data_IF_992587386337
#
_entry.id   IF_992587386337
#
_cell.length_a   1.000
_cell.length_b   1.000
_cell.length_c   1.000
_cell.angle_alpha   90.00
_cell.angle_beta   90.00
_cell.angle_gamma   90.00
#
_symmetry.space_group_name_H-M   'P 1'
#
loop_
_entity.id
_entity.type
_entity.pdbx_description
1 polymer ?
#
# COMPACT_ATOMS: atom_id res chain seq x y z
N UNK A 1 12.67 -32.64 9.14
CA UNK A 1 12.34 -32.25 7.43
C UNK A 1 12.65 -31.89 6.26
N UNK A 2 12.68 -32.39 5.84
CA UNK A 2 13.85 -31.75 4.20
C UNK A 2 12.17 -30.92 3.42
N UNK A 3 12.73 -29.61 3.37
CA UNK A 3 11.44 -28.66 2.63
C UNK A 3 12.27 -29.14 1.33
N UNK A 4 11.39 -30.05 0.54
CA UNK A 4 11.03 -30.31 -1.07
C UNK A 4 10.49 -29.12 -1.61
N UNK A 5 10.49 -27.96 -1.12
CA UNK A 5 10.00 -26.42 -2.23
C UNK A 5 10.64 -25.93 -2.58
N UNK A 6 12.03 -26.18 -1.72
CA UNK A 6 13.01 -25.25 -2.28
C UNK A 6 14.64 -25.75 -1.94
N UNK A 7 15.40 -24.31 -3.29
CA UNK A 7 17.17 -25.08 -3.24
C UNK A 7 17.68 -24.35 -2.21
N UNK A 8 18.45 -25.53 -1.49
CA UNK A 8 19.33 -24.91 -0.43
C UNK A 8 19.85 -24.07 -1.30
N UNK A 9 20.35 -23.09 -0.56
CA UNK A 9 21.93 -22.35 -1.16
C UNK A 9 22.97 -22.15 -0.21
N UNK A 10 24.35 -23.30 -0.43
CA UNK A 10 25.58 -23.32 0.40
C UNK A 10 26.23 -21.87 0.53
N UNK A 11 25.67 -21.01 -0.36
CA UNK A 11 26.56 -19.59 -0.10
C UNK A 11 25.54 -18.83 0.38
N UNK A 12 24.49 -18.74 1.42
CA UNK A 12 23.47 -17.79 1.93
C UNK A 12 24.64 -17.33 3.19
N UNK A 13 25.18 -16.35 3.25
CA UNK A 13 25.30 -14.99 3.98
C UNK A 13 24.05 -14.88 5.13
N UNK A 14 24.47 -14.42 6.54
CA UNK A 14 23.38 -13.70 7.80
C UNK A 14 23.16 -12.61 7.40
N UNK A 15 21.97 -12.34 7.66
CA UNK A 15 21.63 -11.14 7.29
C UNK A 15 22.06 -10.43 8.66
N UNK A 16 22.87 -9.16 8.31
CA UNK A 16 23.56 -8.06 8.98
C UNK A 16 22.51 -6.75 9.17
N UNK A 17 22.21 -6.13 10.43
CA UNK A 17 21.38 -5.31 10.63
C UNK A 17 22.27 -3.96 11.30
N UNK A 18 22.88 -2.79 10.69
CA UNK A 18 23.42 -2.06 11.86
C UNK A 18 22.13 -0.99 12.10
N UNK A 19 22.14 -0.67 13.19
CA UNK A 19 21.57 0.41 14.10
C UNK A 19 21.85 1.45 14.56
N UNK A 20 21.40 2.84 14.12
CA UNK A 20 21.89 4.12 14.99
C UNK A 20 20.55 4.28 16.13
N UNK A 21 20.34 4.60 17.29
CA UNK A 21 19.48 5.15 17.52
C UNK A 21 19.54 5.85 18.68
N UNK A 22 18.72 6.91 19.10
CA UNK A 22 18.87 8.42 19.68
C UNK A 22 17.64 8.60 20.76
N UNK A 23 17.23 8.70 21.76
CA UNK A 23 16.25 9.17 22.19
C UNK A 23 16.63 9.78 23.35
N UNK A 24 15.21 10.19 23.90
CA UNK A 24 15.31 10.92 25.64
C UNK A 24 14.40 10.72 25.71
N UNK A 25 13.68 10.31 28.00
CA UNK A 25 12.94 10.60 28.41
C UNK A 25 13.38 11.41 29.30
N UNK A 26 11.88 12.36 29.50
CA UNK A 26 12.50 13.56 30.06
C UNK A 26 10.28 13.39 30.56
N UNK A 27 10.44 14.21 32.86
CA UNK A 27 9.26 14.08 33.20
C UNK A 27 9.13 15.29 33.90
N UNK A 28 8.34 16.03 33.95
CA UNK A 28 8.25 17.16 34.18
C UNK A 28 6.97 17.85 35.45
N UNK A 29 6.86 18.76 36.29
CA UNK A 29 5.88 18.79 37.26
C UNK A 29 5.28 17.88 37.89
N UNK A 30 6.55 17.55 38.50
CA UNK A 30 6.53 16.18 39.51
C UNK A 30 5.66 14.73 38.95
N UNK A 31 6.40 14.74 37.88
CA UNK A 31 5.81 13.34 36.95
C UNK A 31 4.29 13.46 36.40
N UNK A 32 3.64 14.50 36.09
CA UNK A 32 2.55 14.56 35.75
C UNK A 32 3.12 14.66 34.31
N UNK A 33 3.86 15.03 33.68
CA UNK A 33 3.83 15.33 32.59
C UNK A 33 5.20 14.19 31.89
N UNK A 34 4.87 13.21 31.25
CA UNK A 34 6.11 12.51 31.13
C UNK A 34 6.27 12.34 29.32
N UNK A 35 7.52 12.52 28.59
CA UNK A 35 7.66 12.67 27.62
C UNK A 35 8.92 11.34 27.01
N UNK A 36 8.58 10.58 25.89
CA UNK A 36 9.55 10.02 25.33
C UNK A 36 9.34 9.99 23.76
N UNK A 37 10.66 10.30 23.23
CA UNK A 37 11.23 10.80 21.96
C UNK A 37 12.30 10.04 21.59
N UNK A 38 11.76 9.07 20.30
CA UNK A 38 12.81 7.69 19.86
C UNK A 38 13.14 8.32 18.65
N UNK A 39 14.18 8.77 18.02
CA UNK A 39 14.39 8.49 16.30
C UNK A 39 15.78 7.52 16.37
N UNK A 40 15.45 6.24 15.37
CA UNK A 40 16.19 5.58 14.79
C UNK A 40 16.50 5.15 13.01
N UNK A 41 17.47 4.48 12.97
CA UNK A 41 17.87 4.35 11.60
C UNK A 41 18.43 2.81 11.36
N UNK A 42 17.60 2.38 10.87
CA UNK A 42 18.13 0.62 10.76
C UNK A 42 18.61 0.33 9.11
N UNK A 43 19.39 -0.30 9.04
CA UNK A 43 20.20 -0.72 7.34
C UNK A 43 20.56 -1.85 7.67
N UNK A 44 19.25 -3.11 7.23
CA UNK A 44 19.74 -4.32 7.42
C UNK A 44 20.11 -4.61 5.63
N UNK A 45 20.99 -5.67 6.06
CA UNK A 45 21.80 -6.39 4.82
C UNK A 45 21.88 -7.35 4.60
N UNK A 46 22.06 -7.85 2.83
CA UNK A 46 22.28 -9.42 2.97
C UNK A 46 20.68 -10.45 3.21
N UNK A 47 19.44 -9.65 3.04
CA UNK A 47 18.26 -10.13 3.64
C UNK A 47 18.63 -11.38 2.49
N UNK A 48 17.39 -12.68 3.82
CA UNK A 48 17.16 -13.87 2.83
C UNK A 48 15.75 -14.08 2.24
N UNK A 49 15.60 -13.94 1.24
CA UNK A 49 14.52 -14.16 0.59
C UNK A 49 14.19 -15.30 -0.52
N UNK A 50 12.86 -15.57 -0.55
CA UNK A 50 12.43 -16.91 -1.68
C UNK A 50 12.31 -16.36 -2.68
N UNK A 51 13.33 -16.81 -3.67
CA UNK A 51 12.75 -16.26 -5.08
C UNK A 51 11.98 -17.47 -5.98
N UNK A 52 11.64 -17.06 -6.48
CA UNK A 52 10.72 -17.94 -7.41
C UNK A 52 12.25 -18.78 -8.51
N UNK A 53 11.53 -20.23 -8.93
CA UNK A 53 12.66 -20.75 -9.55
C UNK A 53 12.08 -21.79 -10.73
N UNK A 54 12.92 -21.64 -11.84
CA UNK A 54 12.21 -22.80 -12.59
C UNK A 54 11.51 -23.78 -12.75
N UNK A 55 10.40 -24.24 -12.60
CA UNK A 55 9.99 -25.39 -12.27
C UNK A 55 11.05 -26.64 -12.80
N UNK A 56 11.75 -26.97 -13.70
CA UNK A 56 12.77 -27.27 -14.33
C UNK A 56 13.39 -27.75 -13.58
N UNK A 57 14.06 -27.05 -12.35
CA UNK A 57 15.14 -26.78 -11.41
C UNK A 57 14.74 -28.30 -10.69
N UNK A 58 13.26 -28.78 -10.35
CA UNK A 58 12.89 -29.73 -9.75
C UNK A 58 11.95 -28.55 -8.06
N UNK A 59 12.27 -27.95 -8.24
CA UNK A 59 12.04 -26.98 -7.20
C UNK A 59 11.41 -25.60 -7.63
N UNK A 60 9.97 -24.98 -7.13
CA UNK A 60 9.64 -23.65 -6.99
C UNK A 60 10.41 -22.75 -6.91
N UNK A 61 11.29 -22.56 -5.16
CA UNK A 61 11.82 -21.57 -5.00
C UNK A 61 13.08 -22.11 -4.96
N UNK A 62 13.91 -20.86 -4.52
CA UNK A 62 15.60 -20.99 -4.06
C UNK A 62 15.68 -19.49 -3.19
N UNK A 63 16.25 -19.96 -2.08
CA UNK A 63 16.88 -18.78 -1.29
C UNK A 63 18.11 -18.19 -1.46
N UNK A 64 17.91 -16.56 -1.93
CA UNK A 64 18.55 -15.69 -1.76
C UNK A 64 18.99 -14.77 -0.61
N UNK A 65 20.05 -13.95 -0.57
CA UNK A 65 20.38 -13.14 0.07
C UNK A 65 20.18 -11.71 -1.32
N UNK A 66 18.95 -11.11 -0.77
CA UNK A 66 17.84 -10.20 -1.69
C UNK A 66 17.81 -8.66 -1.62
N UNK A 67 19.42 -8.07 -0.49
CA UNK A 67 19.11 -6.81 -0.88
C UNK A 67 19.49 -6.14 0.74
N UNK A 68 19.29 -4.74 0.31
CA UNK A 68 19.40 -4.04 1.23
C UNK A 68 17.72 -2.91 1.69
N UNK A 69 17.73 -2.89 2.96
CA UNK A 69 16.28 -2.26 3.39
C UNK A 69 16.90 -1.28 4.59
N UNK A 70 16.26 -0.16 4.36
CA UNK A 70 16.49 1.05 5.09
C UNK A 70 15.03 0.53 6.44
N UNK A 71 15.30 1.04 7.58
CA UNK A 71 14.12 1.74 8.18
C UNK A 71 14.42 2.91 9.14
N UNK A 72 13.67 4.01 8.82
CA UNK A 72 14.08 4.99 9.86
C UNK A 72 13.41 5.47 10.25
N UNK A 73 12.74 6.00 11.49
CA UNK A 73 11.52 6.68 12.23
C UNK A 73 11.51 7.40 13.35
N UNK A 74 11.11 8.02 13.75
CA UNK A 74 10.19 8.52 14.94
C UNK A 74 9.04 7.91 15.87
N UNK A 75 8.83 7.80 17.29
CA UNK A 75 8.58 7.53 17.95
C UNK A 75 8.32 8.38 18.80
N UNK A 76 7.25 8.62 19.55
CA UNK A 76 6.95 9.71 20.70
C UNK A 76 5.80 8.77 21.62
N UNK A 77 6.19 8.80 22.93
CA UNK A 77 4.93 8.86 23.99
C UNK A 77 4.74 9.75 24.96
N UNK A 78 3.66 10.34 25.09
CA UNK A 78 3.19 11.45 26.16
C UNK A 78 2.64 10.71 26.96
N UNK A 79 3.02 10.51 28.02
CA UNK A 79 1.77 10.30 29.16
C UNK A 79 1.58 11.83 29.98
N UNK A 80 0.21 12.15 30.28
CA UNK A 80 0.32 13.27 31.27
C UNK A 80 -0.83 13.39 32.20
N UNK A 81 -0.83 13.54 33.53
CA UNK A 81 -2.13 13.65 34.45
C UNK A 81 -2.71 15.08 34.18
N UNK A 82 -3.44 15.58 33.48
CA UNK A 82 -3.82 17.30 33.37
C UNK A 82 -4.66 16.99 34.65
N UNK A 83 -5.74 16.50 35.09
CA UNK A 83 -6.07 17.19 36.35
C UNK A 83 -6.29 16.35 37.32
N UNK A 84 -6.28 16.92 38.65
CA UNK A 84 -6.20 16.19 40.08
C UNK A 84 -6.79 17.33 40.71
N UNK A 85 -8.28 17.20 40.83
CA UNK A 85 -9.08 17.86 41.56
C UNK A 85 -10.18 16.91 42.68
N UNK A 86 -9.68 16.99 44.05
CA UNK A 86 -10.28 16.74 45.07
C UNK A 86 -10.03 15.23 44.77
N UNK A 87 -11.19 14.20 44.72
CA UNK A 87 -11.36 12.45 44.02
C UNK A 87 -11.35 12.55 42.72
N UNK A 88 -11.65 13.14 41.91
CA UNK A 88 -11.37 13.43 40.49
C UNK A 88 -9.70 12.96 40.13
N UNK A 89 -9.28 12.46 39.53
CA UNK A 89 -8.09 12.39 38.51
C UNK A 89 -8.56 12.47 36.96
N UNK A 90 -7.56 12.78 36.10
CA UNK A 90 -7.55 12.49 34.25
C UNK A 90 -6.25 11.99 34.46
N UNK A 91 -6.04 10.98 33.93
CA UNK A 91 -4.59 10.31 33.16
C UNK A 91 -5.01 10.40 31.37
N UNK A 92 -4.08 10.93 30.61
CA UNK A 92 -3.58 10.84 29.01
C UNK A 92 -2.53 10.17 28.94
N UNK A 93 -2.50 9.10 27.72
CA UNK A 93 -1.64 8.64 27.33
C UNK A 93 -2.05 8.85 26.03
N UNK A 94 -0.91 9.24 24.76
CA UNK A 94 -0.71 9.06 23.46
C UNK A 94 0.44 8.88 22.96
N UNK A 95 0.29 8.26 21.93
CA UNK A 95 1.55 7.66 21.04
C UNK A 95 1.31 7.63 19.64
N UNK A 96 2.94 8.47 18.90
CA UNK A 96 2.67 8.64 17.76
C UNK A 96 4.06 7.39 17.54
N UNK A 97 3.70 6.90 15.99
CA UNK A 97 5.02 6.10 14.94
C UNK A 97 4.99 6.60 13.88
N UNK A 98 5.72 6.52 13.67
CA UNK A 98 6.35 6.92 12.00
C UNK A 98 7.66 6.25 11.42
N UNK A 99 7.34 4.99 10.87
CA UNK A 99 8.45 4.54 10.02
C UNK A 99 8.55 4.94 8.40
N UNK A 100 9.90 5.23 7.91
CA UNK A 100 9.88 5.37 6.85
C UNK A 100 10.66 3.79 6.57
N UNK A 101 10.24 2.90 5.70
CA UNK A 101 10.80 1.90 5.13
C UNK A 101 11.14 2.11 3.32
N UNK A 102 12.58 1.60 3.56
CA UNK A 102 12.75 2.35 1.80
C UNK A 102 13.75 0.59 1.37
N UNK A 103 13.54 0.38 0.29
CA UNK A 103 14.20 -0.58 -0.57
C UNK A 103 15.63 -0.13 -1.23
N UNK A 104 16.87 0.10 -0.64
CA UNK A 104 17.98 1.01 -1.33
C UNK A 104 18.43 0.34 -2.38
N UNK A 105 18.43 -1.37 -2.64
CA UNK A 105 19.07 -2.18 -3.22
C UNK A 105 18.83 -3.44 -3.09
N UNK A 106 18.52 -4.25 -4.24
CA UNK A 106 18.44 -5.65 -4.70
C UNK A 106 20.17 -6.38 -4.99
N UNK A 107 19.92 -7.86 -5.17
CA UNK A 107 20.92 -8.25 -5.83
C UNK A 107 20.75 -8.12 -7.29
N UNK A 108 21.87 -8.84 -7.99
CA UNK A 108 22.03 -8.81 -9.56
C UNK A 108 21.45 -7.63 -10.30
N UNK A 109 21.62 -6.20 -9.53
CA UNK A 109 20.80 -5.12 -10.20
C UNK A 109 19.51 -5.30 -11.06
N UNK A 110 18.63 -5.73 -10.13
CA UNK A 110 17.26 -5.86 -10.42
C UNK A 110 16.74 -5.04 -9.53
N UNK A 111 15.68 -3.99 -10.33
CA UNK A 111 14.89 -2.64 -9.86
C UNK A 111 13.90 -3.18 -9.16
N UNK A 112 13.21 -4.27 -9.21
CA UNK A 112 12.23 -5.31 -8.58
C UNK A 112 11.75 -6.46 -8.02
N UNK A 113 11.50 -6.89 -7.04
CA UNK A 113 11.39 -8.61 -6.50
C UNK A 113 10.21 -8.50 -5.81
N UNK A 114 9.52 -9.16 -6.45
CA UNK A 114 7.82 -10.01 -6.41
C UNK A 114 8.20 -10.41 -5.15
N UNK A 115 7.15 -9.89 -4.09
CA UNK A 115 7.17 -10.64 -2.57
C UNK A 115 6.00 -11.50 -2.61
N UNK A 116 4.67 -11.06 -3.60
CA UNK A 116 3.65 -11.81 -3.54
C UNK A 116 2.66 -11.63 -4.96
N UNK A 117 1.85 -12.05 -5.54
CA UNK A 117 1.61 -11.94 -6.52
C UNK A 117 -0.35 -13.22 -6.30
N UNK A 118 -1.14 -12.31 -6.60
CA UNK A 118 -2.02 -13.27 -6.84
C UNK A 118 -2.20 -13.64 -8.54
N UNK A 119 -2.06 -14.74 -8.63
CA UNK A 119 -2.39 -15.72 -9.65
C UNK A 119 -3.04 -14.76 -10.91
N UNK A 120 -3.74 -14.13 -10.60
CA UNK A 120 -4.43 -14.23 -11.86
C UNK A 120 -5.12 -12.06 -12.07
N UNK A 121 -3.80 -11.99 -11.37
CA UNK A 121 -3.51 -10.31 -11.29
C UNK A 121 -2.76 -10.09 -12.22
N UNK A 122 -2.58 -8.55 -12.73
CA UNK A 122 -1.34 -7.63 -12.91
C UNK A 122 -1.11 -7.28 -11.58
N UNK A 123 -1.45 -7.15 -10.97
CA UNK A 123 -1.23 -6.26 -9.21
C UNK A 123 -0.21 -7.06 -8.51
N UNK A 124 0.73 -6.78 -7.75
CA UNK A 124 1.60 -7.57 -6.83
C UNK A 124 2.28 -6.64 -5.94
N UNK A 125 2.46 -7.27 -4.75
CA UNK A 125 2.90 -6.26 -3.53
C UNK A 125 4.66 -6.98 -3.88
N UNK A 126 5.52 -5.81 -4.04
CA UNK A 126 6.62 -5.87 -4.41
C UNK A 126 8.16 -5.11 -3.77
N UNK A 127 9.33 -5.61 -3.18
CA UNK A 127 10.20 -4.87 -3.07
C UNK A 127 10.63 -3.63 -4.27
N UNK A 128 10.58 -2.50 -4.51
CA UNK A 128 10.87 -1.90 -5.70
C UNK A 128 12.28 -1.01 -5.31
N UNK A 129 13.53 -1.02 -5.84
CA UNK A 129 14.47 -0.39 -5.59
C UNK A 129 13.92 1.25 -5.37
N UNK A 130 14.28 2.01 -4.37
CA UNK A 130 13.82 3.78 -3.88
C UNK A 130 12.55 3.45 -3.18
N UNK A 131 11.46 2.78 -3.51
CA UNK A 131 10.12 2.18 -2.65
C UNK A 131 10.29 2.01 -1.75
N UNK A 132 9.17 1.66 -0.72
CA UNK A 132 8.79 0.87 0.18
C UNK A 132 8.74 -0.92 0.11
N UNK A 133 9.32 -1.02 1.01
CA UNK A 133 9.33 -2.77 0.65
C UNK A 133 7.65 -3.24 1.26
N UNK A 134 7.12 -3.90 0.15
CA UNK A 134 5.77 -3.99 0.52
C UNK A 134 4.42 -3.11 -0.69
N UNK A 135 5.64 -1.98 -1.28
CA UNK A 135 4.70 -1.51 -2.20
C UNK A 135 3.66 -2.43 -3.23
N UNK A 136 2.81 -1.85 -3.12
CA UNK A 136 1.86 -2.65 -4.46
C UNK A 136 1.97 -1.75 -6.17
N UNK A 137 2.56 -2.74 -7.23
CA UNK A 137 2.89 -2.23 -8.13
C UNK A 137 2.28 -3.23 -9.27
N UNK A 138 1.85 -2.69 -10.30
CA UNK A 138 0.71 -2.97 -11.93
C UNK A 138 0.67 -2.04 -12.68
N UNK A 139 0.22 -2.76 -13.79
CA UNK A 139 0.02 -1.30 -14.35
C UNK A 139 -0.69 -0.33 -14.67
N UNK A 140 -0.04 0.64 -15.21
CA UNK A 140 -1.16 2.00 -14.68
C UNK A 140 -1.90 2.27 -16.42
N UNK A 141 -2.53 3.84 -16.33
CA UNK A 141 -3.15 4.15 -17.40
C UNK A 141 -1.70 4.92 -18.10
N UNK A 142 -1.40 5.51 -19.45
CA UNK A 142 -1.00 6.27 -20.04
C UNK A 142 -1.74 7.93 -19.71
N UNK A 143 -0.54 8.19 -18.61
CA UNK A 143 -0.85 9.86 -18.77
C UNK A 143 -0.16 11.39 -19.65
N UNK A 144 -1.01 12.23 -20.53
CA UNK A 144 0.11 13.64 -20.44
C UNK A 144 0.27 13.95 -19.60
N UNK A 145 1.26 14.96 -19.81
CA UNK A 145 1.82 15.67 -19.07
C UNK A 145 1.21 16.86 -17.88
N UNK A 146 -0.35 16.99 -18.02
CA UNK A 146 -1.68 17.20 -17.22
C UNK A 146 -2.05 16.47 -15.94
N UNK A 147 -1.22 14.69 -17.01
CA UNK A 147 -2.11 14.02 -15.43
C UNK A 147 -3.15 13.28 -15.78
N UNK A 148 -4.18 13.93 -17.26
CA UNK A 148 -4.97 12.98 -18.01
C UNK A 148 -4.61 11.99 -18.38
N UNK A 149 -5.50 11.17 -18.47
CA UNK A 149 -5.55 9.56 -19.19
C UNK A 149 -5.43 9.87 -20.71
N UNK A 150 -4.59 8.95 -21.31
CA UNK A 150 -4.80 9.67 -22.67
C UNK A 150 -5.59 8.00 -22.86
N UNK A 151 -6.46 8.80 -24.04
CA UNK A 151 -7.65 7.87 -24.95
C UNK A 151 -7.03 7.11 -25.91
N UNK A 152 -6.85 6.06 -26.48
CA UNK A 152 -6.85 5.86 -27.50
C UNK A 152 -8.11 6.36 -28.92
N UNK A 153 -7.68 6.67 -30.05
CA UNK A 153 -8.74 7.38 -30.98
C UNK A 153 -9.08 6.73 -31.63
N UNK A 154 -8.64 5.13 -32.04
CA UNK A 154 -9.26 4.23 -32.60
C UNK A 154 -10.39 3.54 -31.80
N UNK A 155 -10.31 3.45 -30.85
CA UNK A 155 -10.95 2.50 -29.78
C UNK A 155 -12.21 2.97 -28.88
N UNK A 156 -11.50 4.39 -28.25
CA UNK A 156 -12.16 4.98 -27.24
C UNK A 156 -11.78 4.64 -26.24
N UNK A 157 -10.93 3.44 -25.59
CA UNK A 157 -10.48 2.95 -24.97
C UNK A 157 -9.19 3.88 -24.03
N UNK A 158 -9.02 3.90 -22.76
CA UNK A 158 -7.71 4.18 -22.09
C UNK A 158 -6.86 3.49 -22.67
N UNK A 159 -5.27 4.22 -22.61
CA UNK A 159 -4.21 3.30 -23.42
C UNK A 159 -3.46 2.99 -22.03
N UNK A 160 -2.82 1.93 -22.03
CA UNK A 160 -2.31 1.11 -20.73
C UNK A 160 -0.84 1.21 -20.93
N UNK A 161 0.01 1.24 -19.74
CA UNK A 161 0.97 1.22 -19.78
C UNK A 161 1.08 -0.31 -18.69
N UNK A 162 1.76 -1.28 -19.55
CA UNK A 162 2.01 -2.75 -18.65
C UNK A 162 3.42 -2.59 -17.95
N UNK A 163 3.83 -1.82 -18.07
CA UNK A 163 5.22 -1.58 -16.80
C UNK A 163 4.76 -1.49 -15.24
N UNK A 164 5.47 -1.48 -14.21
CA UNK A 164 5.19 -1.98 -13.27
C UNK A 164 5.26 -0.46 -12.71
N UNK A 165 4.44 0.04 -12.25
CA UNK A 165 4.26 1.42 -11.72
C UNK A 165 3.47 1.45 -9.81
N UNK A 166 4.15 2.07 -9.55
CA UNK A 166 3.76 2.03 -8.02
C UNK A 166 2.26 2.51 -7.79
N UNK A 167 1.64 1.60 -7.28
CA UNK A 167 -0.06 2.79 -7.23
C UNK A 167 -0.65 2.72 -5.77
N UNK A 168 0.63 2.14 -4.61
CA UNK A 168 0.42 2.29 -3.56
C UNK A 168 1.07 1.78 -2.39
N UNK A 169 0.83 1.53 -1.14
CA UNK A 169 2.04 1.12 -0.65
C UNK A 169 1.18 0.31 1.21
N UNK A 170 1.41 -0.95 0.66
CA UNK A 170 0.96 -2.11 2.20
C UNK A 170 1.26 -1.36 3.63
N UNK A 171 2.20 -0.43 3.59
CA UNK A 171 2.36 -0.17 4.98
C UNK A 171 1.95 1.12 5.80
N UNK A 172 1.76 1.53 6.95
CA UNK A 172 1.09 2.56 7.40
C UNK A 172 2.23 3.47 7.44
N UNK A 173 1.72 5.12 6.57
CA UNK A 173 2.42 6.00 6.67
C UNK A 173 3.28 6.68 8.33
N UNK A 174 1.71 6.09 9.50
CA UNK A 174 2.02 6.40 10.77
C UNK A 174 0.51 5.49 11.20
N UNK A 175 0.95 5.63 12.29
CA UNK A 175 0.16 4.85 13.72
C UNK A 175 0.07 5.71 14.84
N UNK A 176 -0.40 5.84 15.37
CA UNK A 176 -1.22 6.55 16.84
C UNK A 176 -2.38 5.95 17.85
N UNK A 177 -2.12 6.23 18.70
CA UNK A 177 -2.98 5.82 19.73
C UNK A 177 -3.19 7.05 21.09
N UNK A 178 -4.10 7.02 21.78
CA UNK A 178 -5.01 7.66 22.18
C UNK A 178 -5.52 6.99 23.77
N UNK A 179 -5.28 7.13 24.44
CA UNK A 179 -5.90 6.21 25.92
C UNK A 179 -6.14 7.81 27.14
N UNK A 180 -7.29 7.32 27.36
CA UNK A 180 -7.84 8.11 28.58
C UNK A 180 -8.15 7.59 29.47
N UNK A 181 -8.01 7.79 31.06
CA UNK A 181 -8.62 7.12 31.87
C UNK A 181 -9.38 8.38 32.49
N UNK A 182 -10.09 8.13 33.39
CA UNK A 182 -10.90 9.20 34.08
C UNK A 182 -11.62 8.25 35.95
N UNK A 183 -10.84 8.83 36.82
CA UNK A 183 -11.20 8.07 37.92
C UNK A 183 -11.94 9.06 38.78
N UNK A 184 -13.34 8.75 39.40
CA UNK A 184 -13.51 9.62 40.33
C UNK A 184 -13.96 8.72 41.65
N UNK A 185 -13.78 8.94 42.98
CA UNK A 185 -13.33 7.85 43.92
C UNK A 185 -13.35 6.48 43.59
N UNK A 186 -14.12 6.00 43.79
CA UNK A 186 -13.94 4.34 43.49
C UNK A 186 -14.54 3.49 41.91
N UNK A 187 -15.40 4.77 40.89
CA UNK A 187 -15.10 4.76 40.15
C UNK A 187 -13.59 4.96 38.69
N UNK A 188 -13.80 4.15 38.09
CA UNK A 188 -13.30 4.33 36.71
C UNK A 188 -13.47 3.84 35.62
N UNK A 189 -13.33 4.96 34.33
CA UNK A 189 -13.69 4.87 33.36
C UNK A 189 -12.42 5.13 32.58
N UNK A 190 -11.94 4.03 31.48
CA UNK A 190 -10.99 4.31 30.82
C UNK A 190 -11.31 4.11 28.99
N UNK A 191 -10.81 4.68 28.28
CA UNK A 191 -11.46 4.67 26.87
C UNK A 191 -9.99 5.05 25.39
N UNK A 192 -9.85 3.62 24.75
CA UNK A 192 -8.65 3.46 24.01
C UNK A 192 -9.00 3.29 22.63
N UNK A 193 -7.99 4.75 21.67
CA UNK A 193 -8.58 4.70 20.39
C UNK A 193 -7.01 4.37 19.90
N UNK A 194 -7.10 3.36 18.93
CA UNK A 194 -6.47 3.01 17.69
C UNK A 194 -5.84 3.47 16.65
N UNK A 195 -4.96 4.28 15.68
CA UNK A 195 -5.01 5.19 14.83
C UNK A 195 -4.26 4.58 13.69
N UNK A 196 -4.54 4.28 12.28
CA UNK A 196 -3.85 3.70 11.58
C UNK A 196 -3.80 5.01 9.85
N UNK A 197 -3.10 5.24 9.51
CA UNK A 197 -3.12 5.85 8.17
C UNK A 197 -2.17 5.58 7.42
N UNK A 198 -2.82 5.60 6.08
CA UNK A 198 -1.51 5.76 4.62
C UNK A 198 -1.66 4.52 3.92
N UNK A 199 -2.06 3.06 4.97
CA UNK A 199 -2.12 2.07 3.68
C UNK A 199 -2.94 2.07 2.58
N UNK A 200 -2.41 1.36 1.63
CA UNK A 200 -3.42 1.02 0.39
C UNK A 200 -3.65 -0.03 0.91
N UNK A 201 -5.09 -0.75 -0.18
CA UNK A 201 -5.21 -2.15 -0.28
C UNK A 201 -6.29 -2.54 -1.59
N UNK A 202 -5.38 -3.38 -2.03
CA UNK A 202 -6.00 -3.67 -3.39
C UNK A 202 -7.12 -4.52 -3.44
N UNK A 203 -8.38 -4.04 -3.79
CA UNK A 203 -9.97 -4.50 -3.81
C UNK A 203 -10.13 -4.95 -4.81
N UNK A 204 -10.24 -6.41 -4.75
CA UNK A 204 -10.69 -7.31 -5.69
C UNK A 204 -12.54 -6.98 -6.04
N UNK A 205 -12.81 -6.86 -5.02
CA UNK A 205 -14.58 -6.95 -4.84
C UNK A 205 -14.65 -5.69 -5.86
N UNK A 206 -14.00 -4.63 -5.40
CA UNK A 206 -14.43 -3.40 -6.04
C UNK A 206 -13.95 -3.49 -7.60
N UNK A 207 -12.76 -4.01 -8.07
CA UNK A 207 -12.43 -4.49 -8.97
C UNK A 207 -13.23 -5.38 -10.02
N UNK A 208 -14.16 -6.35 -9.44
CA UNK A 208 -15.26 -7.04 -9.81
C UNK A 208 -16.38 -6.35 -10.32
N UNK A 209 -16.62 -5.51 -9.28
CA UNK A 209 -18.10 -4.40 -8.97
C UNK A 209 -17.96 -3.51 -10.34
N UNK A 210 -16.50 -2.92 -10.80
CA UNK A 210 -16.60 -2.32 -11.99
C UNK A 210 -16.61 -2.74 -13.13
N UNK A 211 -15.96 -4.10 -13.29
CA UNK A 211 -16.09 -4.77 -14.06
C UNK A 211 -17.18 -5.58 -15.11
N UNK A 212 -18.28 -6.06 -14.11
CA UNK A 212 -19.59 -6.09 -14.28
C UNK A 212 -20.12 -5.31 -13.89
N UNK A 213 -19.83 -3.71 -13.93
CA UNK A 213 -20.67 -2.59 -14.26
C UNK A 213 -21.64 -2.37 -13.05
N UNK A 214 -21.38 -2.94 -12.42
CA UNK A 214 -22.13 -2.69 -10.58
C UNK A 214 -21.69 -1.53 -9.73
N UNK A 215 -20.38 -0.73 -9.90
CA UNK A 215 -20.30 0.40 -9.46
C UNK A 215 -20.74 1.34 -10.01
N UNK A 216 -21.27 2.21 -8.31
CA UNK A 216 -21.78 3.83 -8.98
C UNK A 216 -20.57 4.20 -9.59
N UNK A 217 -19.51 4.52 -10.22
CA UNK A 217 -18.59 4.77 -11.05
C UNK A 217 -18.94 4.20 -12.72
N UNK A 218 -19.60 3.36 -12.66
CA UNK A 218 -19.81 2.76 -13.86
C UNK A 218 -21.17 3.35 -14.36
N UNK A 219 -21.98 3.93 -13.74
CA UNK A 219 -23.27 4.35 -14.40
C UNK A 219 -22.91 5.92 -15.18
N UNK A 220 -22.06 6.72 -15.04
CA UNK A 220 -21.68 7.93 -16.04
C UNK A 220 -21.20 7.38 -17.29
N UNK A 221 -22.24 8.04 -18.34
CA UNK A 221 -22.26 7.79 -19.87
C UNK A 221 -22.86 6.37 -20.00
N UNK A 222 -23.62 5.55 -19.00
CA UNK A 222 -24.28 4.58 -19.43
C UNK A 222 -25.77 4.92 -20.02
N UNK A 223 -26.25 5.93 -19.95
CA UNK A 223 -27.51 5.92 -20.99
C UNK A 223 -27.40 6.59 -22.09
N UNK A 224 -25.91 7.43 -22.29
CA UNK A 224 -25.82 8.03 -23.80
C UNK A 224 -25.37 7.05 -24.20
N UNK A 225 -24.55 6.00 -23.79
CA UNK A 225 -24.14 4.40 -24.71
C UNK A 225 -25.38 3.66 -24.88
N UNK A 226 -26.31 3.62 -24.07
CA UNK A 226 -27.98 2.33 -24.48
C UNK A 226 -28.53 3.54 -25.54
N UNK A 227 -28.70 4.82 -25.82
CA UNK A 227 -29.34 5.57 -26.96
C UNK A 227 -28.36 5.40 -28.46
N UNK A 228 -26.91 5.51 -27.90
CA UNK A 228 -26.42 5.30 -29.37
C UNK A 228 -26.42 3.99 -29.58
N UNK A 229 -26.29 3.15 -28.62
CA UNK A 229 -27.10 1.53 -29.31
C UNK A 229 -28.08 1.41 -30.11
N UNK A 230 -28.84 1.91 -29.85
CA UNK A 230 -30.52 1.90 -30.54
C UNK A 230 -30.46 2.36 -31.65
N UNK A 231 -29.53 3.94 -31.57
CA UNK A 231 -29.37 4.08 -33.39
C UNK A 231 -29.05 3.44 -34.28
N UNK A 232 -27.63 2.98 -33.44
CA UNK A 232 -26.75 2.06 -34.03
C UNK A 232 -27.42 0.78 -34.50
N UNK A 233 -28.58 0.07 -33.79
CA UNK A 233 -29.54 -0.90 -34.55
C UNK A 233 -30.28 -0.44 -35.11
N UNK A 234 -30.91 0.90 -35.47
CA UNK A 234 -31.95 1.33 -36.27
C UNK A 234 -31.54 1.49 -37.57
N UNK A 235 -29.79 1.75 -37.62
CA UNK A 235 -29.30 2.34 -38.47
C UNK A 235 -28.90 0.90 -39.52
N UNK A 236 -29.07 -0.36 -38.84
CA UNK A 236 -28.72 -1.42 -39.36
C UNK A 236 -26.85 -1.70 -39.27
N UNK A 237 -26.27 -1.23 -38.39
CA UNK A 237 -25.57 -1.28 -38.45
C UNK A 237 -24.57 -2.61 -37.79
N UNK A 238 -23.76 -3.60 -38.13
CA UNK A 238 -22.76 -4.16 -36.73
C UNK A 238 -22.17 -4.07 -35.64
N UNK A 239 -22.37 -4.42 -34.74
CA UNK A 239 -21.43 -4.57 -33.62
C UNK A 239 -20.31 -4.51 -33.71
N UNK A 240 -19.40 -3.44 -33.26
CA UNK A 240 -17.67 -3.60 -33.45
C UNK A 240 -17.86 -2.50 -34.61
N UNK A 241 -18.52 -2.16 -35.95
CA UNK A 241 -18.28 -1.74 -36.95
C UNK A 241 -17.02 -0.33 -36.63
N UNK A 242 -16.23 -0.44 -37.28
CA UNK A 242 -15.13 0.18 -37.52
C UNK A 242 -15.38 2.04 -37.78
N UNK A 243 -16.71 1.90 -38.54
CA UNK A 243 -17.36 3.25 -39.23
C UNK A 243 -18.63 4.01 -38.07
N UNK A 244 -18.58 3.43 -37.42
CA UNK A 244 -19.82 3.72 -36.33
C UNK A 244 -18.88 4.83 -35.00
N UNK A 245 -19.30 5.94 -35.02
CA UNK A 245 -18.86 6.83 -33.98
C UNK A 245 -20.80 6.94 -33.42
N UNK A 246 -20.54 6.95 -32.40
CA UNK A 246 -21.77 7.83 -31.23
C UNK A 246 -21.89 9.08 -31.14
N UNK A 247 -23.32 9.63 -31.54
CA UNK A 247 -23.49 10.86 -31.23
C UNK A 247 -23.17 11.61 -30.29
N UNK A 248 -23.41 11.24 -28.94
CA UNK A 248 -23.29 11.47 -27.65
C UNK A 248 -21.72 10.95 -27.50
N UNK A 249 -20.92 12.04 -27.30
CA UNK A 249 -19.65 12.25 -26.95
C UNK A 249 -19.50 10.81 -26.00
N UNK A 250 -18.97 10.10 -26.22
CA UNK A 250 -17.88 8.79 -25.26
C UNK A 250 -17.23 9.82 -24.23
N UNK A 251 -18.32 9.20 -23.39
CA UNK A 251 -17.19 9.33 -21.94
C UNK A 251 -16.77 8.20 -21.52
N UNK A 252 -15.43 8.31 -21.45
CA UNK A 252 -14.33 7.00 -21.34
C UNK A 252 -15.07 6.72 -20.13
N UNK A 253 -15.45 5.29 -19.55
CA UNK A 253 -15.46 5.03 -17.70
C UNK A 253 -14.23 5.41 -17.27
N UNK A 254 -14.10 6.56 -17.00
CA UNK A 254 -12.56 6.72 -16.10
C UNK A 254 -12.51 5.63 -15.11
N UNK A 255 -12.07 4.56 -15.31
CA UNK A 255 -11.56 3.45 -14.38
C UNK A 255 -10.60 4.31 -13.05
N UNK A 256 -11.24 5.01 -12.15
CA UNK A 256 -10.62 5.96 -11.06
C UNK A 256 -10.13 4.74 -10.84
N UNK A 257 -8.88 5.59 -10.23
CA UNK A 257 -8.10 4.64 -8.97
C UNK A 257 -8.79 4.02 -8.17
N UNK A 258 -8.59 3.13 -7.56
CA UNK A 258 -9.42 2.31 -6.09
C UNK A 258 -8.25 2.22 -5.46
#
# INVERSE_FOLDING_TARGET
FIDNTTIPNKNLKPTRTNSFEVGFETKFLNNRIGLDFTYYNQISKDQIMGMASSWATGYPYRLINAGEIQNQGIEIALNTRPLIIGDFSWDLGINFSKNNNKVRKLVDDMDMFELEKASWLDVQIAAKVGENFGSIVGPDFQRNDNGDILIDPATGLPMYDKSNHVLGNASWDWTGGLSTTFHYKNFGLTALFDVKVGADLYSMSARAAHESGKSLATLVGREEWYKSEEERQAAGIAKGASTWTPTGGFVAVSYTHL
#
